data_IF_440479015570
#
_entry.id   IF_440479015570
#
_cell.length_a   1.000
_cell.length_b   1.000
_cell.length_c   1.000
_cell.angle_alpha   90.00
_cell.angle_beta   90.00
_cell.angle_gamma   90.00
#
_symmetry.space_group_name_H-M   'P 1'
#
loop_
_entity.id
_entity.type
_entity.pdbx_description
1 polymer ?
#
# COMPACT_ATOMS: atom_id res chain seq x y z
N UNK A 1 -8.42 -9.39 -11.82
CA UNK A 1 -7.10 -10.30 -12.33
C UNK A 1 -7.23 -11.45 -11.58
N UNK A 2 -7.46 -12.47 -12.49
CA UNK A 2 -7.18 -13.89 -12.32
C UNK A 2 -5.87 -14.03 -12.05
N UNK A 3 -5.52 -14.66 -10.69
CA UNK A 3 -4.31 -15.00 -10.01
C UNK A 3 -3.27 -15.54 -10.80
N UNK A 4 -3.18 -15.54 -11.70
CA UNK A 4 -1.61 -16.32 -12.58
C UNK A 4 -0.65 -15.56 -12.19
N UNK A 5 0.76 -16.30 -11.93
CA UNK A 5 1.69 -15.76 -11.77
C UNK A 5 2.13 -14.22 -11.47
N UNK A 6 2.20 -14.33 -10.48
CA UNK A 6 3.38 -13.39 -9.80
C UNK A 6 3.34 -11.59 -9.95
N UNK A 7 2.37 -11.29 -10.80
CA UNK A 7 2.56 -10.46 -11.41
C UNK A 7 1.46 -8.91 -10.86
N UNK A 8 1.39 -9.47 -9.72
CA UNK A 8 0.14 -8.23 -9.35
C UNK A 8 0.50 -6.80 -9.32
N UNK A 9 1.77 -6.62 -9.46
CA UNK A 9 2.41 -5.29 -9.21
C UNK A 9 2.80 -4.63 -10.66
N UNK A 10 2.30 -5.30 -11.83
CA UNK A 10 2.62 -4.64 -13.00
C UNK A 10 1.31 -3.39 -12.86
N UNK A 11 1.72 -2.38 -12.31
CA UNK A 11 1.02 -0.88 -12.34
C UNK A 11 0.60 -1.01 -13.76
N UNK A 12 -0.98 -1.13 -13.28
CA UNK A 12 -1.99 -1.43 -14.13
C UNK A 12 -1.36 0.03 -15.16
N UNK A 13 -1.10 0.02 -16.81
CA UNK A 13 -0.82 1.06 -17.49
C UNK A 13 0.10 1.91 -17.11
N UNK A 14 1.08 1.82 -16.28
CA UNK A 14 2.34 2.38 -15.69
C UNK A 14 1.74 4.00 -15.32
N UNK A 15 0.74 3.83 -14.58
CA UNK A 15 0.12 4.73 -13.48
C UNK A 15 0.77 4.90 -12.11
N UNK A 16 0.70 5.71 -11.08
CA UNK A 16 0.75 5.33 -9.66
C UNK A 16 -0.16 4.40 -9.04
N UNK A 17 0.13 3.55 -8.16
CA UNK A 17 -0.83 2.50 -7.97
C UNK A 17 -0.52 2.57 -5.97
N UNK A 18 -1.82 2.77 -5.84
CA UNK A 18 -2.23 2.55 -4.07
C UNK A 18 -2.55 1.01 -3.84
N UNK A 19 -2.12 -0.08 -3.22
CA UNK A 19 -2.12 -0.93 -2.60
C UNK A 19 -2.56 -0.72 -1.44
N UNK A 20 -3.79 -1.10 -1.11
CA UNK A 20 -4.44 -0.91 0.27
C UNK A 20 -4.78 -2.18 0.73
N UNK A 21 -3.83 -2.44 2.02
CA UNK A 21 -4.34 -3.49 2.73
C UNK A 21 -5.49 -4.08 3.87
N UNK A 22 -6.30 -4.71 3.34
CA UNK A 22 -7.25 -4.40 4.40
C UNK A 22 -8.26 -5.79 4.87
N UNK A 23 -8.84 -5.84 5.91
CA UNK A 23 -9.67 -6.93 6.50
C UNK A 23 -11.26 -6.13 6.49
N UNK A 24 -12.36 -7.30 6.93
CA UNK A 24 -13.86 -6.84 6.80
C UNK A 24 -13.90 -6.30 8.36
N UNK A 25 -13.41 -7.40 9.09
CA UNK A 25 -13.32 -7.28 10.73
C UNK A 25 -12.20 -5.84 11.19
N UNK A 26 -11.86 -5.37 10.10
CA UNK A 26 -10.88 -4.09 10.59
C UNK A 26 -12.08 -2.71 10.51
N UNK A 27 -11.88 -2.30 11.61
CA UNK A 27 -12.93 -0.79 11.61
C UNK A 27 -12.47 0.27 10.89
N UNK A 28 -10.99 0.63 11.54
CA UNK A 28 -10.24 1.55 10.46
C UNK A 28 -10.23 1.78 8.77
N UNK A 29 -10.07 0.25 8.31
CA UNK A 29 -9.97 -0.13 7.40
C UNK A 29 -11.19 0.36 6.66
N UNK A 30 -12.57 -0.12 6.98
CA UNK A 30 -13.87 0.27 6.50
C UNK A 30 -13.82 1.41 6.51
N UNK A 31 -13.53 2.44 7.36
CA UNK A 31 -13.71 3.50 7.35
C UNK A 31 -12.84 4.47 6.06
N UNK A 32 -11.97 3.59 6.02
CA UNK A 32 -10.82 3.95 4.80
C UNK A 32 -11.87 4.08 3.39
N UNK A 33 -12.08 2.87 3.49
CA UNK A 33 -12.58 2.47 1.90
C UNK A 33 -13.99 3.53 1.62
N UNK A 34 -14.60 3.81 2.83
CA UNK A 34 -15.66 4.69 2.39
C UNK A 34 -15.29 6.02 2.29
N UNK A 35 -13.78 7.07 2.69
CA UNK A 35 -13.20 7.56 2.50
C UNK A 35 -12.77 7.93 0.88
N UNK A 36 -12.27 6.51 0.41
CA UNK A 36 -11.50 6.29 -0.99
C UNK A 36 -12.88 6.55 -2.07
N UNK A 37 -13.88 5.54 -1.53
CA UNK A 37 -15.66 5.95 -1.99
C UNK A 37 -15.71 6.82 -2.93
N UNK A 38 -16.13 8.02 -1.26
CA UNK A 38 -16.29 9.09 -1.73
C UNK A 38 -14.96 10.41 -2.10
N UNK A 39 -13.88 10.22 -2.03
CA UNK A 39 -12.80 10.63 -2.98
C UNK A 39 -12.69 10.23 -3.69
N UNK A 40 -13.49 9.60 -4.83
CA UNK A 40 -13.14 8.51 -5.92
C UNK A 40 -12.81 9.45 -7.22
N UNK A 41 -13.58 10.69 -7.12
CA UNK A 41 -13.63 11.29 -8.69
C UNK A 41 -11.69 12.56 -7.84
N UNK A 42 -11.59 12.85 -6.96
CA UNK A 42 -10.21 14.09 -6.63
C UNK A 42 -8.97 12.60 -7.17
N UNK A 43 -9.21 11.29 -6.64
CA UNK A 43 -8.39 10.07 -6.75
C UNK A 43 -8.18 9.96 -8.04
N UNK A 44 -9.12 9.66 -9.03
CA UNK A 44 -9.05 9.52 -10.57
C UNK A 44 -8.59 10.96 -11.24
N UNK A 45 -8.96 11.90 -10.73
CA UNK A 45 -8.28 13.37 -11.42
C UNK A 45 -6.80 13.41 -11.17
N UNK A 46 -6.20 13.16 -9.89
CA UNK A 46 -4.86 12.31 -9.78
C UNK A 46 -4.20 11.27 -10.75
N UNK A 47 -4.88 11.10 -11.36
CA UNK A 47 -4.35 9.59 -11.91
C UNK A 47 -3.82 8.63 -11.00
N UNK A 48 -4.15 8.51 -10.33
CA UNK A 48 -4.16 7.53 -8.89
C UNK A 48 -4.90 5.69 -9.24
N UNK A 49 -4.08 4.81 -9.52
CA UNK A 49 -4.67 3.57 -9.53
C UNK A 49 -5.20 2.76 -8.04
N UNK A 50 -6.51 2.58 -7.21
CA UNK A 50 -6.29 1.64 -6.07
C UNK A 50 -6.28 0.44 -6.34
N UNK A 51 -5.82 -0.66 -5.34
CA UNK A 51 -5.83 -2.18 -5.37
C UNK A 51 -6.38 -1.84 -3.97
N UNK A 52 -7.28 -2.48 -4.03
CA UNK A 52 -8.11 -3.05 -2.39
C UNK A 52 -7.69 -4.46 -2.22
N UNK A 53 -6.73 -4.74 -1.12
CA UNK A 53 -5.97 -6.16 -1.08
C UNK A 53 -6.74 -6.60 -0.04
N UNK A 54 -7.85 -7.53 -0.21
CA UNK A 54 -8.13 -8.31 0.99
C UNK A 54 -7.45 -9.23 1.68
N UNK A 55 -7.75 -9.40 2.65
CA UNK A 55 -6.57 -10.70 3.94
C UNK A 55 -7.38 -11.44 4.38
N UNK A 56 -8.73 -11.46 4.41
CA UNK A 56 -9.72 -11.99 5.55
C UNK A 56 -9.46 -13.74 5.61
N UNK A 57 -8.92 -14.04 4.30
CA UNK A 57 -8.66 -15.65 3.91
C UNK A 57 -7.34 -16.15 4.98
N UNK A 58 -6.37 -15.21 5.10
CA UNK A 58 -5.39 -15.38 5.63
C UNK A 58 -4.66 -14.54 6.91
N UNK A 59 -5.37 -14.02 7.13
CA UNK A 59 -5.26 -13.49 8.56
C UNK A 59 -5.81 -14.19 9.85
N UNK A 60 -5.20 -14.07 10.92
CA UNK A 60 -5.36 -14.75 12.54
C UNK A 60 -6.92 -14.87 13.09
N UNK A 61 -7.54 -13.63 12.50
CA UNK A 61 -9.08 -13.14 12.53
C UNK A 61 -10.25 -13.72 11.79
N UNK A 62 -9.77 -14.82 10.95
CA UNK A 62 -10.58 -15.28 9.55
C UNK A 62 -11.74 -15.85 10.06
N UNK A 63 -12.62 -16.28 11.09
CA UNK A 63 -13.77 -16.79 12.41
C UNK A 63 -14.39 -15.45 12.22
N UNK A 64 -14.20 -14.17 12.56
CA UNK A 64 -14.84 -13.21 12.60
C UNK A 64 -15.05 -12.49 11.32
N UNK A 65 -14.08 -12.88 9.85
CA UNK A 65 -14.33 -12.19 8.94
C UNK A 65 -15.80 -12.27 7.93
N UNK A 66 -16.37 -11.07 7.31
CA UNK A 66 -17.36 -11.09 6.50
C UNK A 66 -16.68 -11.18 5.31
N UNK A 67 -17.74 -11.62 4.31
CA UNK A 67 -17.23 -11.61 2.60
C UNK A 67 -16.95 -10.51 2.15
N UNK A 68 -15.49 -10.48 2.58
CA UNK A 68 -14.86 -8.65 2.06
C UNK A 68 -15.42 -8.45 0.54
N UNK A 69 -15.16 -9.07 -0.34
CA UNK A 69 -15.71 -8.72 -1.31
C UNK A 69 -16.94 -8.45 -1.59
N UNK A 70 -18.21 -9.11 -1.17
CA UNK A 70 -19.57 -8.68 -1.17
C UNK A 70 -19.53 -7.24 0.09
N UNK A 71 -19.08 -7.23 1.03
CA UNK A 71 -18.88 -5.51 2.05
C UNK A 71 -18.24 -4.54 0.76
N UNK A 72 -17.31 -5.02 -0.06
CA UNK A 72 -17.43 -3.75 -1.03
C UNK A 72 -18.62 -3.49 -2.62
N UNK A 73 -18.79 -4.33 -2.54
CA UNK A 73 -20.12 -4.62 -3.78
C UNK A 73 -21.41 -3.30 -2.77
N UNK A 74 -22.01 -3.80 -1.41
CA UNK A 74 -22.38 -3.01 -1.01
C UNK A 74 -21.85 -1.58 -0.55
N UNK A 75 -20.19 -1.62 -0.20
CA UNK A 75 -20.28 0.09 -0.46
C UNK A 75 -20.27 0.92 -1.36
N UNK A 76 -20.45 0.09 -2.98
CA UNK A 76 -20.22 0.67 -3.88
C UNK A 76 -18.74 0.97 -4.30
N UNK A 77 -17.94 0.56 -3.76
CA UNK A 77 -16.59 0.23 -4.28
C UNK A 77 -16.47 0.68 -5.50
N UNK A 78 -15.52 1.90 -5.88
CA UNK A 78 -15.43 2.19 -7.95
C UNK A 78 -13.91 1.94 -7.60
N UNK A 79 -13.28 0.68 -7.30
CA UNK A 79 -11.99 1.17 -7.67
C UNK A 79 -11.66 -0.66 -7.75
N UNK A 80 -10.26 -0.87 -8.26
CA UNK A 80 -9.82 -2.89 -8.42
C UNK A 80 -10.13 -3.20 -6.92
N UNK A 81 -10.50 -4.28 -6.70
CA UNK A 81 -10.17 -5.36 -5.43
C UNK A 81 -9.84 -6.62 -6.24
N UNK A 82 -8.82 -7.25 -4.74
CA UNK A 82 -8.51 -8.79 -4.84
C UNK A 82 -8.67 -9.56 -3.54
N UNK A 83 -8.26 -10.44 -3.96
CA UNK A 83 -8.06 -11.28 -2.35
C UNK A 83 -6.49 -11.60 -2.44
N UNK A 84 -5.82 -11.56 -1.21
CA UNK A 84 -4.71 -11.76 -1.18
C UNK A 84 -4.46 -13.53 -1.40
N UNK A 85 -3.72 -13.39 -1.58
CA UNK A 85 -3.21 -14.96 -1.27
C UNK A 85 -1.30 -14.95 -0.58
N UNK A 86 -0.59 -16.14 0.06
CA UNK A 86 0.12 -16.50 0.16
C UNK A 86 1.49 -15.08 -0.03
N UNK A 87 1.94 -15.90 -1.35
CA UNK A 87 3.19 -15.53 -2.17
C UNK A 87 3.11 -13.94 -1.85
N UNK A 88 1.56 -13.40 -2.37
CA UNK A 88 2.00 -11.89 -2.38
C UNK A 88 1.85 -10.92 -0.96
N UNK A 89 1.39 -11.53 0.31
CA UNK A 89 1.20 -11.02 1.38
C UNK A 89 2.97 -11.28 1.82
N UNK A 90 3.27 -12.04 1.33
CA UNK A 90 4.47 -12.56 1.71
C UNK A 90 5.68 -11.44 0.99
N UNK A 91 5.26 -11.05 -0.17
CA UNK A 91 6.22 -10.17 -0.64
C UNK A 91 6.21 -9.08 -0.25
N UNK A 92 5.07 -8.46 0.16
CA UNK A 92 4.75 -6.72 0.73
C UNK A 92 5.51 -7.42 1.66
N UNK A 93 5.13 -8.21 2.81
CA UNK A 93 5.74 -8.37 4.01
C UNK A 93 7.58 -8.10 3.69
N UNK A 94 7.94 -8.90 3.25
CA UNK A 94 9.73 -8.58 2.53
C UNK A 94 10.06 -6.94 2.58
N UNK A 95 8.79 -6.65 1.48
CA UNK A 95 9.12 -5.33 1.23
C UNK A 95 9.23 -4.21 2.55
N UNK A 96 7.72 -4.51 3.03
CA UNK A 96 7.86 -4.18 4.60
C UNK A 96 8.82 -3.76 5.06
N UNK A 97 9.61 -5.13 5.85
CA UNK A 97 10.89 -5.95 6.29
C UNK A 97 12.35 -5.15 6.41
N UNK A 98 12.25 -5.09 5.00
CA UNK A 98 13.36 -4.26 4.48
C UNK A 98 13.52 -2.51 4.49
N UNK A 99 12.17 -2.22 4.69
CA UNK A 99 12.41 -0.41 4.33
C UNK A 99 12.00 -0.12 6.38
N UNK A 100 11.10 -1.11 6.83
CA UNK A 100 10.79 -0.65 8.25
C UNK A 100 11.60 -1.51 9.08
N UNK A 101 12.61 -1.92 8.76
CA UNK A 101 13.92 -2.98 10.01
C UNK A 101 13.30 -3.57 11.12
N UNK A 102 11.98 -3.88 10.99
CA UNK A 102 10.95 -4.68 12.15
C UNK A 102 11.01 -5.63 12.25
N UNK A 103 11.33 -6.92 11.25
CA UNK A 103 10.84 -8.19 11.36
C UNK A 103 9.33 -8.30 11.76
N UNK A 104 8.59 -7.60 12.02
CA UNK A 104 7.22 -7.37 12.56
C UNK A 104 5.81 -7.64 11.50
N UNK A 105 5.20 -8.53 11.93
CA UNK A 105 3.71 -8.96 10.95
C UNK A 105 3.53 -7.32 10.70
N UNK A 106 3.04 -6.61 9.55
CA UNK A 106 2.45 -5.46 8.77
C UNK A 106 1.15 -5.46 9.45
N UNK A 107 0.71 -4.26 10.21
CA UNK A 107 -0.47 -3.84 11.00
C UNK A 107 -1.68 -3.99 9.72
N UNK A 108 -2.60 -3.41 9.97
CA UNK A 108 -3.83 -3.68 9.26
C UNK A 108 -4.67 -2.54 9.77
N UNK A 109 -4.92 -1.45 8.88
CA UNK A 109 -5.06 -1.48 7.61
C UNK A 109 -3.09 -1.37 7.38
N UNK A 110 -2.66 -1.56 6.29
CA UNK A 110 -1.33 -0.97 5.64
C UNK A 110 -1.49 -0.78 4.16
N UNK A 111 -0.72 0.61 3.35
CA UNK A 111 -0.82 1.02 2.24
C UNK A 111 0.43 0.71 1.56
N UNK A 112 0.64 0.60 0.24
CA UNK A 112 2.02 1.05 -0.43
C UNK A 112 1.72 1.45 -1.77
N UNK A 113 2.11 2.78 -1.41
CA UNK A 113 2.08 3.87 -2.83
C UNK A 113 3.32 3.30 -4.14
N UNK A 114 2.57 3.07 -4.99
CA UNK A 114 3.81 2.59 -5.86
C UNK A 114 3.93 3.22 -6.81
N UNK A 115 5.07 3.67 -7.50
CA UNK A 115 5.11 5.07 -8.80
C UNK A 115 4.71 3.93 -10.29
N UNK A 116 4.39 4.53 -10.66
CA UNK A 116 4.34 4.57 -12.60
C UNK A 116 5.43 3.05 -12.84
N UNK A 117 6.38 2.38 -12.46
CA UNK A 117 7.46 1.42 -12.66
C UNK A 117 6.61 0.31 -11.47
N UNK A 118 5.80 0.44 -10.63
CA UNK A 118 5.82 -0.13 -9.54
C UNK A 118 6.72 -0.88 -8.79
N UNK A 119 7.63 0.46 -8.34
CA UNK A 119 8.23 0.55 -7.34
C UNK A 119 7.64 1.25 -6.20
N UNK A 120 7.72 0.90 -5.00
CA UNK A 120 7.43 1.05 -3.68
C UNK A 120 7.86 2.95 -3.41
N UNK A 121 7.05 3.50 -3.32
CA UNK A 121 7.80 4.90 -2.73
C UNK A 121 7.14 5.46 -1.64
N UNK A 122 6.26 4.78 -1.25
CA UNK A 122 5.95 5.04 0.38
C UNK A 122 5.24 4.09 1.07
N UNK A 123 5.50 3.91 2.04
CA UNK A 123 4.40 2.94 3.32
C UNK A 123 3.67 3.51 4.31
N UNK A 124 2.20 3.26 4.04
CA UNK A 124 1.78 4.08 5.19
C UNK A 124 1.21 2.80 6.16
N UNK A 125 1.56 2.93 7.70
CA UNK A 125 1.17 2.12 8.78
C UNK A 125 -0.05 3.04 9.21
N UNK A 126 -1.52 2.34 8.90
CA UNK A 126 -2.29 2.70 9.75
C UNK A 126 -2.91 3.59 8.66
N UNK A 127 -4.35 4.92 9.15
CA UNK A 127 -5.23 4.89 8.48
C UNK A 127 -4.24 6.48 8.30
N UNK A 128 -4.20 7.14 6.99
CA UNK A 128 -3.55 8.50 6.46
C UNK A 128 -4.65 8.98 5.55
N UNK A 129 -5.03 10.48 5.68
CA UNK A 129 -6.22 11.23 5.08
C UNK A 129 -5.53 10.80 3.05
N UNK A 130 -6.55 10.54 2.50
CA UNK A 130 -6.16 10.56 1.20
C UNK A 130 -5.41 12.24 0.14
N UNK A 131 -5.70 13.11 1.19
CA UNK A 131 -4.88 14.25 0.68
C UNK A 131 -3.79 14.37 1.01
N UNK A 132 -3.01 13.69 1.70
CA UNK A 132 -1.67 13.11 2.18
C UNK A 132 -1.22 12.00 1.15
N UNK A 133 -1.79 11.33 0.67
CA UNK A 133 -1.73 9.85 -0.13
C UNK A 133 -1.49 10.87 -1.73
N UNK A 134 -2.63 11.83 -1.65
CA UNK A 134 -2.70 12.25 -2.97
C UNK A 134 -1.24 13.38 -3.65
N UNK A 135 -0.65 14.34 -2.36
CA UNK A 135 -0.20 14.53 -2.39
C UNK A 135 2.05 13.97 -2.59
N UNK A 136 1.74 12.71 -2.23
CA UNK A 136 3.02 11.95 -1.96
C UNK A 136 2.53 11.37 -3.31
N UNK A 137 1.88 11.11 -4.75
CA UNK A 137 2.25 10.18 -5.76
C UNK A 137 3.14 10.98 -6.50
N UNK A 138 3.57 12.21 -6.19
CA UNK A 138 5.04 13.43 -7.14
C UNK A 138 5.88 12.81 -6.43
N UNK A 139 6.41 11.68 -5.26
CA UNK A 139 7.45 11.49 -4.37
C UNK A 139 8.40 10.61 -5.07
N UNK A 140 8.34 9.89 -5.88
CA UNK A 140 8.79 9.09 -6.67
C UNK A 140 10.05 9.57 -7.90
N UNK A 141 9.21 11.47 -8.22
CA UNK A 141 10.26 11.81 -9.37
C UNK A 141 10.91 12.48 -8.60
N UNK A 142 11.08 13.09 -7.33
CA UNK A 142 11.69 14.34 -6.51
C UNK A 142 13.27 13.30 -6.38
N UNK A 143 14.47 14.61 -6.64
CA UNK A 143 15.91 13.97 -6.48
C UNK A 143 16.01 13.49 -5.22
N UNK A 144 17.12 13.29 -4.79
CA UNK A 144 17.64 12.71 -3.56
C UNK A 144 17.53 13.87 -2.49
N UNK A 145 17.65 14.95 -3.00
CA UNK A 145 17.96 15.81 -1.41
C UNK A 145 15.90 16.42 -1.40
N UNK A 146 15.67 17.02 -2.42
CA UNK A 146 14.49 16.91 -1.72
C UNK A 146 13.25 16.02 -1.68
N UNK A 147 13.68 14.61 -1.47
CA UNK A 147 13.21 13.78 -1.19
C UNK A 147 13.32 13.21 0.14
N UNK A 148 14.59 13.57 0.30
CA UNK A 148 15.12 14.13 2.22
C UNK A 148 14.55 14.78 3.11
N UNK A 149 14.53 16.02 2.30
CA UNK A 149 13.47 17.24 2.59
C UNK A 149 12.13 16.75 3.07
N UNK A 150 11.29 16.02 2.34
CA UNK A 150 10.27 15.67 1.97
C UNK A 150 9.94 14.24 3.25
N UNK A 151 10.21 13.64 3.12
CA UNK A 151 10.24 12.87 4.14
C UNK A 151 10.79 12.86 5.90
N UNK A 152 11.59 13.89 6.34
CA UNK A 152 11.62 14.68 7.44
C UNK A 152 10.45 15.15 8.06
N UNK A 153 9.52 15.12 6.75
CA UNK A 153 8.23 15.92 7.28
C UNK A 153 6.51 15.19 7.19
N UNK A 154 7.03 13.95 6.69
CA UNK A 154 5.86 13.01 6.68
C UNK A 154 5.86 11.99 8.38
N UNK A 155 4.04 12.04 8.29
CA UNK A 155 4.02 11.49 9.47
C UNK A 155 3.83 9.83 8.82
N UNK A 156 4.32 9.03 7.77
CA UNK A 156 4.53 8.25 7.31
C UNK A 156 6.43 7.87 7.11
N UNK A 157 6.87 6.27 6.79
CA UNK A 157 7.98 5.85 7.03
C UNK A 157 8.36 6.25 5.56
N UNK A 158 9.19 7.26 5.16
CA UNK A 158 9.47 7.47 3.89
C UNK A 158 10.64 6.82 3.29
N UNK A 159 10.44 5.85 2.10
CA UNK A 159 11.82 5.51 1.66
C UNK A 159 12.84 6.11 1.37
N UNK A 160 13.76 6.91 2.19
CA UNK A 160 14.56 6.83 1.12
C UNK A 160 15.63 5.71 1.13
N UNK A 161 15.93 5.94 -0.53
CA UNK A 161 16.40 4.70 -1.20
C UNK A 161 17.19 3.58 0.05
N UNK A 162 16.96 2.47 -0.17
CA UNK A 162 18.20 1.43 0.81
C UNK A 162 19.62 1.81 0.20
N UNK A 163 20.18 2.64 1.15
CA UNK A 163 21.31 2.83 1.02
C UNK A 163 21.81 1.29 1.45
N UNK A 164 22.28 0.88 0.14
CA UNK A 164 22.68 -0.45 -0.15
C UNK A 164 23.51 -0.60 1.12
N UNK A 165 23.30 -1.13 2.52
CA UNK A 165 24.39 -1.24 3.44
C UNK A 165 25.61 -1.95 2.51
N UNK A 166 27.01 -1.54 2.41
CA UNK A 166 27.58 -1.87 1.53
C UNK A 166 28.53 -2.89 2.84
N UNK A 167 28.31 -4.20 2.47
CA UNK A 167 28.60 -5.21 3.43
C UNK A 167 30.29 -5.04 4.01
N UNK A 168 30.97 -3.98 3.43
CA UNK A 168 32.34 -3.65 3.28
C UNK A 168 32.58 -2.66 4.53
N UNK A 169 31.88 -1.98 5.49
CA UNK A 169 32.05 -1.02 6.45
C UNK A 169 31.73 -1.62 7.74
N UNK A 170 31.65 -3.11 8.00
CA UNK A 170 32.00 -3.78 9.10
C UNK A 170 32.84 -4.59 9.66
N UNK A 171 34.13 -4.26 8.78
CA UNK A 171 35.16 -4.55 9.58
C UNK A 171 35.78 -3.57 9.97
N UNK A 172 36.00 -3.23 11.34
CA UNK A 172 36.95 -2.46 12.14
C UNK A 172 36.49 -2.93 13.41
#
# INVERSE_FOLDING_TARGET
INGQNGKILETANGEPTLVFIWASWCGACIQKIEELTVRSSDIRKAGLQIIALNVDEISQNSDNSKDGLKLLQEMNFPFANAVANEQILNSLQENHDIHVGLNKPMPIPTAFLMDSKGRVSVIYKGTHSIDVILDDIGYSKLNRKDRSIKSAALDGITINHPIAVKTGDLQA
#
